data_IF_089593043932
#
_entry.id   IF_089593043932
#
_cell.length_a   1.000
_cell.length_b   1.000
_cell.length_c   1.000
_cell.angle_alpha   90.00
_cell.angle_beta   90.00
_cell.angle_gamma   90.00
#
_symmetry.space_group_name_H-M   'P 1'
#
loop_
_entity.id
_entity.type
_entity.pdbx_description
1 polymer ?
#
# COMPACT_ATOMS: atom_id res chain seq x y z
N UNK A 1 8.34 25.08 -3.93
CA UNK A 1 7.51 24.64 -5.20
C UNK A 1 7.15 23.07 -4.16
N UNK A 2 8.65 22.17 -3.84
CA UNK A 2 7.82 20.48 -3.34
C UNK A 2 6.23 20.61 -2.64
N UNK A 3 6.21 21.49 -1.55
CA UNK A 3 5.71 21.99 -0.57
C UNK A 3 3.99 21.79 -0.77
N UNK A 4 3.58 22.07 -2.33
CA UNK A 4 2.24 21.85 -2.57
C UNK A 4 2.09 20.71 -2.92
N UNK A 5 3.30 20.33 -4.11
CA UNK A 5 2.89 18.77 -4.74
C UNK A 5 2.90 17.52 -3.60
N UNK A 6 3.24 17.26 -2.67
CA UNK A 6 2.59 16.69 -1.27
C UNK A 6 1.63 16.42 -0.99
N UNK A 7 1.14 17.80 -0.55
CA UNK A 7 -0.59 18.08 -0.44
C UNK A 7 -1.52 17.41 -1.44
N UNK A 8 -1.19 18.07 -2.67
CA UNK A 8 -2.08 17.37 -3.58
C UNK A 8 -1.56 15.72 -3.75
N UNK A 9 -0.68 14.85 -4.05
CA UNK A 9 -0.46 13.45 -4.10
C UNK A 9 -0.87 13.51 -2.36
N UNK A 10 -1.09 13.33 -1.54
CA UNK A 10 -1.25 12.94 -0.21
C UNK A 10 -3.10 13.10 -0.34
N UNK A 11 -3.46 14.00 -1.04
CA UNK A 11 -5.22 14.18 -1.14
C UNK A 11 -5.80 13.23 -2.19
N UNK A 12 -5.15 13.03 -3.44
CA UNK A 12 -4.81 11.56 -4.29
C UNK A 12 -4.87 10.55 -3.99
N UNK A 13 -3.94 10.14 -3.07
CA UNK A 13 -3.92 8.71 -2.35
C UNK A 13 -4.98 8.33 -1.47
N UNK A 14 -5.75 9.68 -0.65
CA UNK A 14 -6.47 9.56 0.58
C UNK A 14 -7.57 8.94 -0.65
N UNK A 15 -8.05 9.99 -1.53
CA UNK A 15 -9.47 9.38 -1.92
C UNK A 15 -9.21 8.18 -2.76
N UNK A 16 -8.25 7.51 -3.38
CA UNK A 16 -7.69 6.47 -4.23
C UNK A 16 -8.29 5.03 -2.98
N UNK A 17 -7.42 5.94 -2.30
CA UNK A 17 -7.68 4.39 -0.58
C UNK A 17 -9.13 4.09 -0.04
N UNK A 18 -9.99 5.73 -0.15
CA UNK A 18 -11.37 5.44 0.25
C UNK A 18 -12.09 4.55 -1.13
N UNK A 19 -11.81 4.84 -2.10
CA UNK A 19 -12.52 3.98 -3.37
C UNK A 19 -12.15 2.86 -3.54
N UNK A 20 -11.05 2.07 -2.98
CA UNK A 20 -10.77 0.98 -3.29
C UNK A 20 -11.32 0.15 -2.01
N UNK A 21 -11.67 0.41 -0.56
CA UNK A 21 -12.20 -0.15 0.15
C UNK A 21 -13.73 -0.12 -0.05
N UNK A 22 -14.48 0.69 -0.54
CA UNK A 22 -16.26 0.78 -1.03
C UNK A 22 -15.66 -0.20 -2.09
N UNK A 23 -14.79 -0.60 -3.28
CA UNK A 23 -14.61 -1.77 -3.89
C UNK A 23 -14.43 -2.51 -3.40
N UNK A 24 -13.80 -3.20 -2.41
CA UNK A 24 -13.61 -4.29 -1.99
C UNK A 24 -14.84 -5.22 -1.22
N UNK A 25 -15.52 -3.90 -0.31
CA UNK A 25 -16.89 -4.04 0.49
C UNK A 25 -18.17 -4.74 -0.59
N UNK A 26 -18.06 -3.88 -1.36
CA UNK A 26 -18.87 -4.35 -3.06
C UNK A 26 -18.47 -5.90 -3.06
N UNK A 27 -17.35 -5.97 -3.73
CA UNK A 27 -16.69 -7.08 -4.33
C UNK A 27 -17.08 -8.41 -3.20
N UNK A 28 -16.93 -7.97 -1.85
CA UNK A 28 -17.51 -8.96 -1.07
C UNK A 28 -18.75 -9.05 -0.43
N UNK A 29 -19.76 -8.25 -0.71
CA UNK A 29 -20.83 -8.28 -0.98
C UNK A 29 -21.14 -9.25 -2.21
N UNK A 30 -21.02 -8.70 -3.15
CA UNK A 30 -20.88 -9.56 -4.53
C UNK A 30 -20.69 -11.53 -4.26
N UNK A 31 -19.66 -11.29 -3.50
CA UNK A 31 -19.27 -13.23 -3.26
C UNK A 31 -19.92 -14.24 -2.66
N UNK A 32 -20.32 -13.19 -1.64
CA UNK A 32 -21.18 -13.74 -0.16
C UNK A 32 -22.90 -14.31 -1.18
N UNK A 33 -23.17 -13.25 -1.74
CA UNK A 33 -24.67 -13.48 -2.49
C UNK A 33 -24.41 -14.93 -3.86
N UNK A 34 -23.39 -15.26 -4.07
CA UNK A 34 -23.31 -16.41 -5.40
C UNK A 34 -23.02 -17.92 -4.94
N UNK A 35 -23.06 -18.23 -2.73
CA UNK A 35 -22.37 -18.90 -2.32
C UNK A 35 -24.38 -19.94 -1.69
N UNK A 36 -25.18 -19.53 -2.22
CA UNK A 36 -26.31 -20.39 -1.77
C UNK A 36 -26.94 -21.29 -2.74
N UNK A 37 -26.64 -21.12 -3.90
CA UNK A 37 -27.52 -21.93 -5.14
C UNK A 37 -26.68 -23.64 -5.59
N UNK A 38 -26.60 -24.65 -4.40
CA UNK A 38 -26.70 -25.95 -4.89
C UNK A 38 -26.80 -26.30 -3.23
N UNK A 39 -28.02 -27.26 -3.42
CA UNK A 39 -28.38 -28.51 -2.12
C UNK A 39 -29.08 -27.32 -1.06
N UNK A 40 -30.50 -27.61 -1.08
CA UNK A 40 -31.44 -28.47 -0.40
C UNK A 40 -32.71 -28.77 -1.79
N UNK A 41 -32.92 -30.10 -1.72
CA UNK A 41 -34.54 -30.60 -2.28
C UNK A 41 -35.55 -30.11 -2.05
N UNK A 42 -36.40 -30.01 -2.45
CA UNK A 42 -37.65 -30.29 -2.49
C UNK A 42 -38.62 -29.72 -1.35
N UNK A 43 -39.82 -28.70 -1.58
CA UNK A 43 -40.69 -28.46 -0.66
C UNK A 43 -41.20 -27.53 0.19
N UNK A 44 -40.33 -26.22 0.08
CA UNK A 44 -40.70 -24.71 0.45
C UNK A 44 -41.14 -23.99 -0.46
N UNK A 45 -41.88 -24.60 -1.83
CA UNK A 45 -42.25 -23.68 -2.70
C UNK A 45 -43.60 -22.81 -2.04
N UNK A 46 -43.64 -21.30 -1.42
CA UNK A 46 -44.42 -20.92 -1.13
C UNK A 46 -44.01 -20.09 0.28
N UNK A 47 -43.84 -18.86 -0.14
CA UNK A 47 -43.63 -17.77 0.93
C UNK A 47 -42.78 -16.11 0.54
N UNK A 48 -41.69 -16.26 -0.69
CA UNK A 48 -41.56 -15.24 -1.13
C UNK A 48 -41.59 -14.25 -2.29
N UNK A 49 -42.75 -13.75 -2.44
CA UNK A 49 -43.24 -13.45 -3.21
C UNK A 49 -44.19 -12.21 -2.72
N UNK A 50 -43.97 -12.18 -1.30
CA UNK A 50 -45.47 -10.74 -1.12
C UNK A 50 -43.96 -9.98 -0.61
N UNK A 51 -43.37 -9.35 -1.07
CA UNK A 51 -42.56 -7.82 -0.46
C UNK A 51 -42.15 -6.93 -1.60
N UNK A 52 -42.72 -7.37 -2.76
CA UNK A 52 -42.21 -6.00 -3.93
C UNK A 52 -43.74 -5.19 -3.93
N UNK A 53 -43.81 -4.27 -3.13
CA UNK A 53 -44.50 -3.09 -3.63
C UNK A 53 -44.21 -2.01 -2.51
N UNK A 54 -43.48 -1.41 -1.61
CA UNK A 54 -43.28 -0.11 -1.77
C UNK A 54 -42.32 0.58 -1.51
N UNK A 55 -41.65 0.92 -2.84
CA UNK A 55 -40.53 1.68 -2.97
C UNK A 55 -41.36 3.44 -3.35
N UNK A 56 -41.81 4.17 -2.72
CA UNK A 56 -42.74 5.09 -3.14
C UNK A 56 -41.68 5.92 -3.38
N UNK A 57 -41.45 6.45 -4.91
CA UNK A 57 -40.23 7.30 -6.05
C UNK A 57 -40.55 8.77 -4.96
N UNK A 58 -39.48 8.61 -4.01
CA UNK A 58 -38.84 9.78 -3.59
C UNK A 58 -38.14 10.91 -4.75
N UNK A 59 -39.17 11.67 -5.12
CA UNK A 59 -38.53 12.51 -5.51
C UNK A 59 -37.37 13.62 -5.97
N UNK A 60 -36.31 12.74 -6.53
CA UNK A 60 -34.77 13.31 -6.58
C UNK A 60 -34.81 14.59 -7.43
N UNK A 61 -34.59 15.98 -6.74
CA UNK A 61 -34.33 16.85 -7.83
C UNK A 61 -33.68 16.90 -8.73
N UNK A 62 -34.07 17.11 -9.90
CA UNK A 62 -33.56 17.11 -11.80
C UNK A 62 -32.59 18.34 -11.72
N UNK A 63 -31.48 18.29 -10.20
CA UNK A 63 -30.21 19.39 -10.56
C UNK A 63 -29.42 18.51 -10.38
N UNK A 64 -28.78 17.52 -10.26
CA UNK A 64 -28.04 16.43 -10.00
C UNK A 64 -27.55 15.85 -11.23
N UNK A 65 -28.04 15.78 -12.28
CA UNK A 65 -27.86 14.79 -13.22
C UNK A 65 -27.15 15.84 -14.21
N UNK A 66 -27.24 16.95 -14.13
CA UNK A 66 -26.05 17.36 -15.27
C UNK A 66 -24.26 17.50 -15.05
N UNK A 67 -24.65 17.31 -12.95
CA UNK A 67 -22.96 17.49 -12.75
C UNK A 67 -22.40 15.92 -13.26
N UNK A 68 -22.87 14.82 -13.21
CA UNK A 68 -22.30 13.69 -13.60
C UNK A 68 -21.80 13.63 -15.45
N UNK A 69 -22.61 14.08 -16.20
CA UNK A 69 -22.48 14.51 -17.93
C UNK A 69 -21.39 15.07 -18.01
N UNK A 70 -21.01 16.29 -17.09
CA UNK A 70 -20.35 17.13 -17.64
C UNK A 70 -19.06 16.40 -16.64
N UNK A 71 -18.88 16.11 -15.84
CA UNK A 71 -17.50 15.23 -15.42
C UNK A 71 -16.97 13.84 -16.26
N UNK A 72 -18.00 13.39 -16.83
CA UNK A 72 -17.95 12.09 -18.00
C UNK A 72 -16.71 13.07 -19.46
N UNK A 73 -17.20 14.46 -19.57
CA UNK A 73 -16.78 14.54 -20.55
C UNK A 73 -15.27 15.35 -20.27
N UNK A 74 -15.06 15.76 -19.31
CA UNK A 74 -13.98 16.39 -18.70
C UNK A 74 -12.70 15.36 -18.61
N UNK A 75 -13.05 13.90 -18.33
CA UNK A 75 -12.13 13.03 -18.35
C UNK A 75 -11.74 12.37 -19.65
N UNK A 76 -12.48 12.47 -20.61
CA UNK A 76 -12.26 12.18 -21.81
C UNK A 76 -11.28 12.80 -22.91
N UNK A 77 -11.57 14.42 -22.09
CA UNK A 77 -10.19 15.62 -22.89
C UNK A 77 -9.11 15.61 -22.41
N UNK A 78 -8.86 14.90 -21.33
CA UNK A 78 -7.24 14.65 -20.87
C UNK A 78 -6.68 13.71 -21.19
N UNK A 79 -7.27 12.97 -21.83
CA UNK A 79 -6.10 11.96 -22.41
C UNK A 79 -5.70 12.88 -24.03
N UNK A 80 -4.87 13.49 -23.72
CA UNK A 80 -4.08 14.25 -25.03
C UNK A 80 -2.48 13.41 -24.67
N UNK A 81 -2.71 12.37 -26.23
CA UNK A 81 -1.46 11.75 -26.61
C UNK A 81 -0.26 12.31 -26.72
N UNK A 82 0.38 12.52 -25.32
CA UNK A 82 2.07 13.36 -25.18
C UNK A 82 2.95 12.24 -26.00
N UNK A 83 2.67 12.84 -27.08
CA UNK A 83 4.02 12.37 -28.16
C UNK A 83 5.46 13.30 -27.73
N UNK A 84 6.10 12.86 -26.87
CA UNK A 84 7.61 13.65 -26.62
C UNK A 84 8.37 12.85 -27.38
N UNK A 85 8.87 13.02 -28.85
CA UNK A 85 10.04 12.27 -29.03
C UNK A 85 11.14 12.73 -28.05
N UNK A 86 11.86 12.00 -27.30
CA UNK A 86 13.28 11.77 -27.19
C UNK A 86 13.84 12.12 -27.73
N UNK A 87 14.79 13.29 -27.89
CA UNK A 87 16.11 13.69 -28.44
C UNK A 87 16.90 13.33 -27.11
N UNK A 88 17.23 12.59 -27.47
CA UNK A 88 19.19 11.67 -26.80
C UNK A 88 20.09 12.74 -26.96
N UNK A 89 20.51 13.20 -25.63
CA UNK A 89 21.47 14.22 -25.94
C UNK A 89 22.58 13.14 -24.97
N UNK A 90 23.13 12.50 -25.85
CA UNK A 90 24.63 12.20 -25.20
C UNK A 90 25.48 13.28 -24.52
N UNK A 91 25.04 13.01 -22.89
CA UNK A 91 26.49 14.14 -22.38
C UNK A 91 27.38 12.92 -21.71
N UNK A 92 28.50 13.27 -22.53
CA UNK A 92 29.63 11.93 -21.83
C UNK A 92 30.25 12.75 -20.36
N UNK A 93 29.58 12.21 -19.27
CA UNK A 93 30.52 12.06 -17.72
C UNK A 93 31.52 11.22 -17.48
N UNK A 94 32.53 12.36 -17.31
CA UNK A 94 33.66 11.64 -16.68
C UNK A 94 33.79 10.62 -15.96
N UNK A 95 34.45 9.74 -16.20
CA UNK A 95 35.16 8.47 -14.94
C UNK A 95 35.94 9.28 -13.69
N UNK A 96 35.46 9.61 -12.43
CA UNK A 96 36.15 9.74 -11.65
C UNK A 96 36.16 8.00 -10.94
N UNK A 97 37.55 8.15 -11.11
CA UNK A 97 37.37 6.47 -10.35
C UNK A 97 37.49 6.79 -8.84
N UNK A 98 36.17 6.68 -8.29
CA UNK A 98 36.02 6.84 -6.85
C UNK A 98 36.54 5.13 -5.95
N UNK A 99 37.73 5.14 -5.48
CA UNK A 99 38.40 4.57 -4.51
C UNK A 99 37.45 4.21 -3.82
N UNK A 100 36.91 2.42 -4.19
CA UNK A 100 36.23 1.57 -2.73
C UNK A 100 36.89 1.78 -1.77
N UNK A 101 36.27 2.08 -0.61
CA UNK A 101 37.29 1.39 0.69
C UNK A 101 37.10 0.21 1.09
N UNK A 102 38.25 -0.43 1.11
CA UNK A 102 38.10 -2.05 1.28
C UNK A 102 37.01 -2.37 2.33
N UNK A 103 36.15 -2.98 1.94
CA UNK A 103 35.18 -3.74 2.76
C UNK A 103 35.41 -4.62 3.35
N UNK A 104 35.85 -5.19 4.63
CA UNK A 104 35.88 -6.31 5.36
C UNK A 104 35.09 -7.38 5.30
N UNK A 105 35.75 -8.15 4.68
CA UNK A 105 34.86 -9.56 4.21
C UNK A 105 34.30 -9.81 5.73
N UNK A 106 33.30 -9.60 5.79
CA UNK A 106 32.02 -10.54 6.87
C UNK A 106 31.94 -12.23 6.32
N UNK A 107 32.73 -13.06 6.25
CA UNK A 107 32.93 -14.48 5.75
C UNK A 107 31.86 -14.60 6.65
N UNK A 108 30.52 -14.70 6.65
CA UNK A 108 29.62 -15.45 7.20
C UNK A 108 29.54 -16.45 6.71
N UNK A 109 30.24 -17.49 8.04
CA UNK A 109 30.20 -18.53 7.72
C UNK A 109 28.52 -19.49 7.99
N UNK A 110 27.68 -19.34 7.04
CA UNK A 110 26.11 -19.91 7.32
C UNK A 110 26.17 -21.60 6.93
N UNK A 111 26.50 -21.86 8.06
CA UNK A 111 26.39 -23.90 8.38
C UNK A 111 24.76 -24.08 7.99
N UNK A 112 24.65 -24.31 7.07
CA UNK A 112 23.89 -24.90 6.31
C UNK A 112 22.90 -25.78 7.09
N UNK A 113 22.95 -25.89 8.47
CA UNK A 113 22.37 -27.18 9.28
C UNK A 113 20.65 -27.50 8.92
N UNK A 114 20.44 -27.99 7.89
CA UNK A 114 19.62 -28.51 7.39
C UNK A 114 20.18 -30.17 7.39
N UNK A 115 19.61 -30.53 8.24
CA UNK A 115 19.44 -32.08 8.87
C UNK A 115 18.49 -32.69 7.72
N UNK A 116 19.41 -33.43 6.87
CA UNK A 116 18.29 -33.95 5.70
C UNK A 116 17.14 -35.13 6.61
N UNK A 117 16.25 -34.61 6.27
CA UNK A 117 14.85 -35.39 6.82
C UNK A 117 15.24 -36.58 5.91
N UNK A 118 15.96 -37.80 6.39
CA UNK A 118 15.80 -38.73 6.46
C UNK A 118 14.54 -39.73 6.25
N UNK A 119 13.42 -39.49 4.63
CA UNK A 119 12.50 -40.25 4.67
C UNK A 119 13.14 -41.27 4.63
N UNK A 120 13.15 -42.46 5.56
CA UNK A 120 13.54 -43.33 5.37
C UNK A 120 12.07 -43.97 4.95
N UNK A 121 12.46 -44.64 3.35
CA UNK A 121 11.61 -45.10 2.38
C UNK A 121 12.18 -46.24 2.60
N UNK A 122 11.32 -47.31 2.75
CA UNK A 122 11.44 -48.97 3.16
C UNK A 122 11.67 -49.23 1.58
N UNK A 123 12.77 -50.06 1.87
CA UNK A 123 12.95 -50.84 0.18
C UNK A 123 12.12 -51.99 0.01
N UNK A 124 10.79 -51.57 -0.43
CA UNK A 124 10.12 -52.66 -1.29
C UNK A 124 10.34 -53.26 -1.96
N UNK A 125 10.89 -53.88 -1.95
CA UNK A 125 12.17 -55.07 -2.81
C UNK A 125 11.06 -55.48 -4.19
N UNK A 126 10.47 -54.77 -5.18
CA UNK A 126 9.79 -55.11 -6.51
C UNK A 126 10.87 -55.56 -7.57
N UNK A 127 11.40 -56.92 -7.90
CA UNK A 127 11.55 -57.22 -8.81
C UNK A 127 10.49 -57.19 -10.21
N UNK A 128 11.42 -55.62 -10.28
CA UNK A 128 10.57 -54.97 -11.92
C UNK A 128 11.45 -55.67 -12.89
N UNK A 129 10.95 -56.97 -13.93
CA UNK A 129 11.48 -57.51 -15.04
C UNK A 129 12.00 -55.80 -16.26
N UNK A 130 13.25 -56.50 -16.46
CA UNK A 130 14.24 -55.99 -17.01
C UNK A 130 13.47 -55.60 -18.50
N UNK A 131 12.81 -54.98 -19.30
CA UNK A 131 12.31 -54.92 -20.41
C UNK A 131 12.36 -53.22 -20.51
N UNK A 132 13.02 -53.78 -22.29
CA UNK A 132 13.19 -52.53 -23.30
C UNK A 132 14.15 -51.45 -22.85
N UNK A 133 15.95 -51.95 -23.72
CA UNK A 133 16.55 -50.66 -24.39
C UNK A 133 15.75 -49.95 -24.97
N UNK A 134 15.27 -49.38 -25.78
CA UNK A 134 14.12 -48.32 -25.93
C UNK A 134 15.10 -47.07 -26.02
N UNK A 135 15.79 -46.75 -26.87
CA UNK A 135 16.55 -45.17 -26.62
C UNK A 135 15.75 -44.25 -26.65
N UNK A 136 15.00 -44.29 -25.27
CA UNK A 136 14.27 -43.21 -24.91
C UNK A 136 14.95 -41.27 -25.41
N UNK A 137 13.89 -41.20 -26.65
CA UNK A 137 14.40 -39.74 -27.30
C UNK A 137 14.93 -38.72 -25.96
N UNK A 138 15.63 -38.08 -26.62
CA UNK A 138 16.13 -36.71 -25.91
C UNK A 138 15.04 -35.66 -25.82
N UNK A 139 13.73 -35.93 -25.59
CA UNK A 139 12.69 -34.81 -25.22
C UNK A 139 12.61 -34.87 -23.50
N UNK A 140 12.90 -35.90 -22.72
CA UNK A 140 12.83 -35.68 -21.54
C UNK A 140 13.46 -34.81 -20.60
N UNK A 141 14.82 -34.09 -21.40
CA UNK A 141 15.16 -32.88 -20.46
C UNK A 141 14.77 -32.00 -20.53
N UNK A 142 13.63 -31.77 -21.45
CA UNK A 142 13.36 -30.22 -21.21
C UNK A 142 12.40 -29.98 -19.91
N UNK A 143 11.36 -31.20 -19.50
CA UNK A 143 10.26 -31.10 -18.11
C UNK A 143 11.49 -31.35 -17.01
N UNK A 144 12.41 -31.66 -16.77
CA UNK A 144 13.62 -31.41 -16.04
C UNK A 144 14.08 -30.16 -15.73
N UNK A 145 14.50 -29.76 -16.30
CA UNK A 145 14.91 -27.74 -16.71
C UNK A 145 13.10 -26.82 -16.39
N UNK A 146 12.04 -27.81 -16.59
CA UNK A 146 10.65 -26.55 -16.41
C UNK A 146 10.36 -26.52 -14.99
N UNK A 147 10.80 -27.92 -14.14
CA UNK A 147 10.80 -28.26 -12.65
C UNK A 147 11.28 -27.74 -12.04
N UNK A 148 13.03 -27.03 -12.45
CA UNK A 148 14.17 -26.83 -11.71
C UNK A 148 14.14 -25.31 -11.31
N UNK A 149 13.48 -25.05 -12.83
CA UNK A 149 12.95 -23.05 -12.32
C UNK A 149 12.20 -23.13 -11.36
N UNK A 150 11.03 -23.88 -10.98
CA UNK A 150 9.67 -23.50 -10.82
C UNK A 150 10.14 -23.51 -9.34
N UNK A 151 11.05 -24.53 -8.83
CA UNK A 151 11.57 -24.69 -7.15
C UNK A 151 12.33 -23.78 -7.16
N UNK A 152 13.39 -23.14 -7.86
CA UNK A 152 13.96 -22.15 -7.51
C UNK A 152 13.18 -21.02 -7.41
N UNK A 153 12.54 -20.29 -7.98
CA UNK A 153 11.22 -19.21 -8.22
C UNK A 153 10.92 -19.49 -6.73
N UNK A 154 10.58 -20.64 -6.54
CA UNK A 154 9.77 -20.62 -5.24
C UNK A 154 10.99 -20.32 -4.05
N UNK A 155 12.00 -21.01 -4.06
CA UNK A 155 12.76 -20.46 -2.91
C UNK A 155 13.28 -19.36 -3.04
N UNK A 156 13.30 -18.33 -3.99
CA UNK A 156 13.91 -17.14 -4.14
C UNK A 156 12.73 -16.19 -3.90
N UNK A 157 11.17 -16.80 -3.77
CA UNK A 157 10.05 -15.69 -3.51
C UNK A 157 10.15 -16.31 -1.83
N UNK A 158 10.46 -17.18 -1.17
CA UNK A 158 10.60 -17.54 0.25
C UNK A 158 11.93 -16.67 0.99
N UNK A 159 13.05 -16.78 0.30
CA UNK A 159 13.97 -16.07 0.88
C UNK A 159 13.64 -14.68 0.72
N UNK A 160 13.32 -13.87 -0.28
CA UNK A 160 12.44 -12.38 -0.39
C UNK A 160 11.73 -11.90 0.63
N UNK A 161 10.56 -12.72 0.77
CA UNK A 161 9.68 -12.76 1.86
C UNK A 161 10.68 -12.98 3.20
N UNK A 162 11.51 -13.81 3.65
CA UNK A 162 12.06 -14.08 4.88
C UNK A 162 12.76 -12.28 5.05
N UNK A 163 13.46 -11.84 4.00
CA UNK A 163 14.67 -10.41 4.17
C UNK A 163 13.69 -9.16 4.25
N UNK A 164 12.04 -9.12 3.78
CA UNK A 164 11.86 -8.35 4.20
C UNK A 164 11.13 -8.72 5.57
N UNK A 165 10.61 -9.52 5.71
CA UNK A 165 10.61 -9.02 7.57
C UNK A 165 11.36 -9.73 8.27
N UNK A 166 12.63 -9.90 7.97
CA UNK A 166 13.66 -9.77 9.28
C UNK A 166 14.68 -8.20 8.39
N UNK A 167 14.33 -7.82 8.09
CA UNK A 167 14.26 -6.05 7.73
C UNK A 167 13.53 -5.17 8.65
N UNK A 168 14.91 -4.69 9.56
CA UNK A 168 14.08 -3.47 10.59
C UNK A 168 12.88 -3.10 9.88
N UNK A 169 12.51 -2.12 10.03
CA UNK A 169 11.40 -1.44 10.11
C UNK A 169 12.25 -0.16 9.72
N UNK A 170 11.64 0.46 8.59
CA UNK A 170 12.16 1.87 8.06
C UNK A 170 11.26 3.17 8.52
N UNK A 171 11.12 3.65 9.83
CA UNK A 171 10.47 4.78 10.61
C UNK A 171 10.70 5.88 9.72
N UNK A 172 9.64 6.78 9.30
CA UNK A 172 9.91 8.29 8.91
C UNK A 172 10.84 9.15 9.90
N UNK A 173 11.59 9.76 9.45
CA UNK A 173 12.22 10.96 10.17
C UNK A 173 11.31 11.79 11.32
N UNK A 174 11.63 12.25 12.09
CA UNK A 174 10.93 12.84 13.50
C UNK A 174 9.94 14.27 12.79
N UNK A 175 10.66 14.77 11.99
CA UNK A 175 9.59 15.97 11.34
C UNK A 175 8.74 15.78 10.22
N UNK A 176 8.82 14.89 9.15
CA UNK A 176 7.76 14.55 8.82
C UNK A 176 6.57 13.68 9.44
N UNK A 177 7.39 12.78 10.52
CA UNK A 177 6.21 12.04 11.37
C UNK A 177 5.62 13.10 12.25
N UNK A 178 6.12 14.02 12.43
CA UNK A 178 5.18 15.09 13.13
C UNK A 178 4.18 15.46 12.33
N UNK A 179 4.84 16.14 10.98
CA UNK A 179 3.69 16.80 10.23
C UNK A 179 2.47 16.03 9.88
N UNK A 180 3.01 14.46 8.90
CA UNK A 180 2.10 13.36 8.83
C UNK A 180 0.80 13.37 10.28
N UNK A 181 1.49 13.56 11.58
CA UNK A 181 0.17 13.18 12.71
C UNK A 181 -0.61 14.27 12.76
N UNK A 182 -0.05 15.71 12.86
CA UNK A 182 -0.68 17.09 12.73
C UNK A 182 -1.72 16.90 11.38
N UNK A 183 -1.27 16.83 10.52
CA UNK A 183 -2.11 16.49 8.95
C UNK A 183 -3.43 15.70 9.48
N UNK A 184 -3.31 15.02 10.44
CA UNK A 184 -4.23 14.30 10.44
C UNK A 184 -5.63 14.78 11.13
N UNK A 185 -5.72 16.57 11.63
CA UNK A 185 -6.59 17.39 12.56
C UNK A 185 -6.22 17.35 14.14
N UNK A 186 -5.86 17.28 14.61
CA UNK A 186 -6.19 17.40 15.87
C UNK A 186 -7.19 15.67 16.84
N UNK A 187 -6.85 14.93 15.74
CA UNK A 187 -7.88 13.75 16.57
C UNK A 187 -7.19 12.86 17.78
N UNK A 188 -5.67 13.68 17.95
CA UNK A 188 -5.21 13.05 19.15
C UNK A 188 -4.49 14.35 20.31
N UNK A 189 -5.09 14.34 21.18
CA UNK A 189 -4.50 15.80 21.74
C UNK A 189 -3.53 15.36 22.95
N UNK A 190 -3.97 14.01 23.66
CA UNK A 190 -2.90 13.97 24.46
C UNK A 190 -2.20 12.46 23.81
N UNK A 191 -0.95 12.06 24.95
CA UNK A 191 -0.49 10.40 24.68
C UNK A 191 -1.54 9.72 24.72
N UNK A 192 -2.05 9.80 25.77
CA UNK A 192 -3.19 8.58 25.88
C UNK A 192 -4.38 8.20 24.88
N UNK A 193 -4.91 9.24 23.94
CA UNK A 193 -5.49 8.87 22.70
C UNK A 193 -4.35 8.33 21.74
N UNK A 194 -3.58 9.03 21.65
CA UNK A 194 -2.68 8.04 20.94
C UNK A 194 -2.11 6.83 21.22
N UNK A 195 -2.23 6.08 22.21
CA UNK A 195 -2.07 4.85 22.80
C UNK A 195 -3.35 4.12 22.69
N UNK A 196 -4.28 4.69 22.95
CA UNK A 196 -5.68 4.31 22.63
C UNK A 196 -5.93 3.86 20.93
N UNK A 197 -5.31 4.91 20.52
CA UNK A 197 -5.67 4.44 18.91
C UNK A 197 -5.02 3.04 18.27
N UNK A 198 -3.59 3.00 19.47
CA UNK A 198 -2.50 2.09 18.51
C UNK A 198 -2.88 0.88 19.14
N UNK A 199 -3.95 0.78 20.14
CA UNK A 199 -4.15 -0.39 20.60
C UNK A 199 -6.02 -0.77 19.75
N UNK A 200 -6.18 0.40 19.68
CA UNK A 200 -7.31 -0.60 18.61
C UNK A 200 -7.39 -0.85 17.47
N UNK A 201 -5.86 -1.15 17.13
CA UNK A 201 -5.32 -2.05 16.31
C UNK A 201 -6.42 -1.52 14.95
N UNK A 202 -6.33 0.10 14.51
CA UNK A 202 -6.82 0.59 12.85
C UNK A 202 -5.60 0.43 12.26
N UNK A 203 -6.06 0.46 10.92
CA UNK A 203 -4.96 0.21 9.98
C UNK A 203 -4.00 0.73 9.99
N UNK A 204 -2.36 0.59 10.97
CA UNK A 204 -1.58 1.29 11.85
C UNK A 204 -0.56 1.74 10.37
N UNK A 205 -0.40 3.02 10.38
CA UNK A 205 1.31 3.19 9.22
C UNK A 205 2.59 2.79 10.08
N UNK A 206 2.83 1.50 8.85
CA UNK A 206 3.97 1.25 8.88
C UNK A 206 5.27 1.73 9.66
N UNK A 207 4.67 2.78 8.56
CA UNK A 207 6.25 4.09 8.68
C UNK A 207 6.29 5.04 10.31
N UNK A 208 5.23 4.66 10.92
CA UNK A 208 5.13 5.16 12.53
C UNK A 208 5.03 4.43 13.23
N UNK A 209 6.00 5.05 14.19
CA UNK A 209 6.79 4.39 15.61
C UNK A 209 5.20 4.04 16.11
N UNK A 210 4.98 3.05 16.81
CA UNK A 210 3.93 3.03 17.85
C UNK A 210 4.47 3.71 19.28
N UNK A 211 5.27 3.34 19.77
CA UNK A 211 6.03 4.74 20.59
C UNK A 211 7.20 5.50 20.53
N UNK A 212 6.54 6.49 19.47
CA UNK A 212 7.34 7.80 19.51
C UNK A 212 8.61 8.43 20.04
N UNK A 213 8.05 8.81 21.32
CA UNK A 213 8.62 9.15 22.16
C UNK A 213 9.97 8.26 22.76
N UNK A 214 9.79 6.90 22.66
CA UNK A 214 11.39 6.05 22.79
C UNK A 214 11.85 5.86 21.34
N UNK A 215 11.12 5.63 20.64
CA UNK A 215 11.83 5.38 18.95
C UNK A 215 12.53 7.10 19.08
N UNK A 216 12.43 8.11 18.96
CA UNK A 216 12.69 9.39 18.76
C UNK A 216 14.07 10.01 20.12
N UNK A 217 13.25 9.67 21.21
CA UNK A 217 13.94 10.01 21.99
C UNK A 217 15.59 8.93 22.61
N UNK A 218 15.93 7.91 22.11
CA UNK A 218 16.76 7.10 21.79
C UNK A 218 18.01 7.45 20.61
N UNK A 219 17.29 8.52 19.47
CA UNK A 219 18.38 9.47 18.29
C UNK A 219 18.33 11.04 18.87
N UNK A 220 17.96 11.41 19.92
CA UNK A 220 17.72 12.44 20.82
C UNK A 220 17.20 13.89 19.61
N UNK A 221 16.03 13.06 19.56
CA UNK A 221 15.25 14.10 18.38
C UNK A 221 13.49 14.36 18.96
N UNK A 222 13.69 13.60 20.44
CA UNK A 222 12.53 14.03 20.97
C UNK A 222 11.71 15.06 21.75
N UNK A 223 11.20 16.20 21.33
CA UNK A 223 11.12 17.36 22.38
C UNK A 223 10.03 16.78 23.73
N UNK A 224 8.66 17.19 23.08
CA UNK A 224 7.76 16.68 23.52
C UNK A 224 6.32 16.20 23.25
N UNK A 225 5.44 15.55 24.19
CA UNK A 225 4.23 15.12 23.42
C UNK A 225 3.64 15.90 22.76
N UNK A 226 3.23 17.19 23.34
CA UNK A 226 2.94 18.60 23.02
C UNK A 226 3.05 18.77 21.65
N UNK A 227 4.76 19.24 21.16
CA UNK A 227 5.31 19.42 20.03
C UNK A 227 4.71 18.37 19.05
N UNK A 228 4.76 17.01 19.52
CA UNK A 228 4.97 16.28 18.93
C UNK A 228 3.37 16.02 17.89
N UNK A 229 2.44 16.40 18.86
CA UNK A 229 0.76 16.18 18.51
C UNK A 229 -0.05 17.36 17.99
N UNK A 230 0.36 18.87 18.79
CA UNK A 230 -0.14 19.95 18.68
C UNK A 230 0.04 20.83 17.26
N UNK A 231 -0.32 21.16 16.68
CA UNK A 231 -0.39 21.97 15.43
C UNK A 231 0.09 23.13 16.60
N UNK A 232 2.34 23.96 15.82
CA UNK A 232 1.99 25.06 16.08
C UNK A 232 1.08 25.60 15.60
N UNK A 233 0.56 27.22 16.49
CA UNK A 233 -0.18 28.49 15.77
C UNK A 233 0.20 28.38 14.14
N UNK A 234 -0.75 28.54 13.17
CA UNK A 234 -0.40 28.55 11.68
C UNK A 234 0.77 29.96 11.87
N UNK A 235 2.10 30.32 11.94
CA UNK A 235 2.36 31.41 11.69
C UNK A 235 1.52 32.29 10.67
N UNK A 236 0.96 31.93 9.63
CA UNK A 236 0.32 32.15 8.56
C UNK A 236 -1.24 32.84 9.01
N UNK A 237 -1.61 32.99 9.87
CA UNK A 237 -2.86 33.86 10.10
C UNK A 237 -2.62 34.84 10.90
N UNK A 238 -1.27 35.35 11.08
CA UNK A 238 -1.10 36.73 11.73
C UNK A 238 -1.07 38.12 10.88
N UNK A 239 -0.64 37.30 9.26
CA UNK A 239 -0.74 39.25 8.28
C UNK A 239 -1.92 39.39 7.22
N UNK A 240 -3.06 38.44 7.91
CA UNK A 240 -4.55 39.11 6.86
C UNK A 240 -4.85 40.59 8.10
N UNK A 241 -4.46 41.18 9.00
CA UNK A 241 -5.26 42.04 9.96
C UNK A 241 -5.03 43.34 9.12
N UNK A 242 -3.76 43.36 8.69
CA UNK A 242 -3.17 44.65 8.23
C UNK A 242 -3.47 45.74 6.84
N UNK A 243 -4.61 44.79 5.97
CA UNK A 243 -5.11 45.25 4.61
C UNK A 243 -6.49 45.62 4.99
N UNK A 244 -6.99 46.04 6.19
CA UNK A 244 -8.37 46.55 6.06
C UNK A 244 -8.42 48.08 6.71
N UNK A 245 -7.13 48.83 7.18
CA UNK A 245 -7.20 49.98 7.08
C UNK A 245 -6.81 51.03 6.01
N UNK A 246 -5.89 50.46 5.38
CA UNK A 246 -5.29 51.38 4.26
C UNK A 246 -6.81 51.88 3.20
N UNK A 247 -8.11 50.73 3.38
CA UNK A 247 -9.02 51.40 2.46
C UNK A 247 -10.08 52.39 3.38
N UNK A 248 -10.50 52.83 4.69
CA UNK A 248 -10.66 53.48 5.12
C UNK A 248 -10.42 55.11 4.93
N UNK A 249 -9.07 55.42 4.46
CA UNK A 249 -8.63 56.78 4.06
C UNK A 249 -9.18 56.81 2.68
N UNK A 250 -9.47 56.25 1.74
CA UNK A 250 -9.61 56.85 0.74
C UNK A 250 -10.81 57.04 -0.29
N UNK A 251 -11.78 56.68 1.12
CA UNK A 251 -13.16 57.34 0.64
C UNK A 251 -13.50 58.98 1.37
N UNK A 252 -12.77 59.16 1.90
CA UNK A 252 -13.07 61.03 2.22
C UNK A 252 -12.49 62.18 1.56
N UNK A 253 -11.86 62.15 0.19
CA UNK A 253 -11.45 62.81 -0.61
C UNK A 253 -12.16 63.36 -1.71
#
# INVERSE_FOLDING_TARGET
MDDLQWKLDYQIIGKTMEQRKNAEDLSRCLRLGQRSETDHDSDYSACILSSRNSLTMATYPLFERRVILAATLLVSLLVIPTTHAFVGSSSNRHSTKMTQPRALAFHQHHQQNHAPIVLRMDASDSSIDDHSDEPLGDGGGVVIEDLMWRVEKLRLEENNKKRFLQSKPRFLPYQECRKWVQAWGLRWETAEDWEDWISMGEKKNPYIPSQPDEYYGRLGQWVSWEHFLLIPPSEDDDDDEEESQEKREKEFD
#
